data_IF_830580359863
#
_entry.id   IF_830580359863
#
_cell.length_a   1.000
_cell.length_b   1.000
_cell.length_c   1.000
_cell.angle_alpha   90.00
_cell.angle_beta   90.00
_cell.angle_gamma   90.00
#
_symmetry.space_group_name_H-M   'P 1'
#
loop_
_entity.id
_entity.type
_entity.pdbx_description
1 polymer ?
#
# COMPACT_ATOMS: atom_id res chain seq x y z
N UNK A 1 -1.41 11.11 3.60
CA UNK A 1 -2.32 10.82 2.69
C UNK A 1 -2.34 10.84 1.44
N UNK A 2 -2.14 9.47 0.40
CA UNK A 2 -1.49 10.18 -0.60
C UNK A 2 -2.74 10.23 -1.58
N UNK A 3 -2.18 11.43 -2.24
CA UNK A 3 -3.76 12.31 -3.53
C UNK A 3 -3.47 11.43 -4.80
N UNK A 4 -4.85 11.31 -5.73
CA UNK A 4 -4.83 10.84 -7.27
C UNK A 4 -3.74 11.60 -7.80
N UNK A 5 -3.01 12.68 -7.69
CA UNK A 5 -2.76 13.70 -8.29
C UNK A 5 -1.35 12.83 -8.24
N UNK A 6 -0.58 12.65 -6.71
CA UNK A 6 0.84 12.00 -7.10
C UNK A 6 0.79 10.82 -7.19
N UNK A 7 -0.40 9.52 -7.64
CA UNK A 7 -0.08 8.46 -8.23
C UNK A 7 -0.37 8.45 -10.11
N UNK A 8 -1.09 9.42 -10.36
CA UNK A 8 -1.10 9.94 -11.43
C UNK A 8 0.51 10.50 -11.95
N UNK A 9 0.64 11.59 -11.24
CA UNK A 9 2.59 12.08 -11.84
C UNK A 9 3.45 10.66 -11.43
N UNK A 10 3.57 10.06 -10.22
CA UNK A 10 4.55 8.85 -10.46
C UNK A 10 4.30 7.78 -12.05
N UNK A 11 2.47 8.22 -12.90
CA UNK A 11 2.32 7.13 -13.83
C UNK A 11 3.01 7.91 -15.15
N UNK A 12 2.54 9.14 -14.80
CA UNK A 12 3.10 10.05 -16.09
C UNK A 12 5.01 9.79 -16.34
N UNK A 13 5.57 9.92 -14.92
CA UNK A 13 7.08 9.86 -15.03
C UNK A 13 7.70 8.51 -15.49
N UNK A 14 6.42 7.67 -15.13
CA UNK A 14 6.85 5.90 -15.12
C UNK A 14 6.90 5.57 -16.96
N UNK A 15 5.78 6.10 -17.06
CA UNK A 15 5.86 6.25 -19.13
C UNK A 15 7.08 6.91 -19.62
N UNK A 16 7.28 8.16 -18.95
CA UNK A 16 8.28 9.03 -19.67
C UNK A 16 10.03 7.73 -19.29
N UNK A 17 9.90 6.84 -18.27
CA UNK A 17 10.97 6.69 -18.38
C UNK A 17 11.04 5.00 -19.30
N UNK A 18 10.36 4.78 -19.07
CA UNK A 18 9.53 3.25 -20.11
C UNK A 18 9.72 4.06 -21.87
N UNK A 19 9.90 5.04 -22.32
CA UNK A 19 9.99 5.80 -23.39
C UNK A 19 11.31 6.12 -23.57
N UNK A 20 12.18 6.03 -22.39
CA UNK A 20 13.46 6.47 -22.46
C UNK A 20 13.59 7.59 -22.48
N UNK A 21 12.50 8.91 -22.09
CA UNK A 21 12.63 10.43 -22.13
C UNK A 21 12.93 11.21 -20.77
N UNK A 22 13.43 10.29 -20.27
CA UNK A 22 12.99 10.63 -18.68
C UNK A 22 14.57 11.89 -18.36
N UNK A 23 14.77 12.54 -17.96
CA UNK A 23 15.15 13.41 -17.83
C UNK A 23 15.60 13.59 -16.03
N UNK A 24 17.27 13.90 -15.53
CA UNK A 24 17.54 13.56 -14.23
C UNK A 24 16.71 14.08 -13.08
N UNK A 25 16.25 15.23 -13.48
CA UNK A 25 15.14 16.11 -12.60
C UNK A 25 13.95 15.26 -12.39
N UNK A 26 13.57 14.81 -13.84
CA UNK A 26 12.16 13.88 -13.44
C UNK A 26 12.46 12.54 -12.97
N UNK A 27 13.76 11.85 -13.06
CA UNK A 27 14.51 10.92 -12.05
C UNK A 27 14.61 10.95 -10.81
N UNK A 28 14.89 11.94 -10.19
CA UNK A 28 14.83 12.20 -8.45
C UNK A 28 13.10 12.64 -8.29
N UNK A 29 12.54 12.97 -9.06
CA UNK A 29 10.63 13.40 -8.52
C UNK A 29 10.34 12.56 -8.55
N UNK A 30 10.60 11.48 -9.53
CA UNK A 30 10.01 10.13 -9.49
C UNK A 30 10.22 9.18 -8.55
N UNK A 31 11.65 9.43 -8.16
CA UNK A 31 12.30 8.03 -6.36
C UNK A 31 11.80 9.25 -5.40
N UNK A 32 11.62 10.15 -5.29
CA UNK A 32 10.78 10.87 -4.37
C UNK A 32 9.17 10.74 -3.85
N UNK A 33 8.32 10.73 -5.53
CA UNK A 33 7.05 10.68 -5.19
C UNK A 33 7.09 9.04 -5.20
N UNK A 34 7.74 8.17 -5.35
CA UNK A 34 7.79 6.64 -5.23
C UNK A 34 7.73 6.27 -3.41
N UNK A 35 9.11 7.36 -3.25
CA UNK A 35 9.47 6.97 -1.47
C UNK A 35 8.00 7.36 -0.64
N UNK A 36 7.64 8.58 -0.99
CA UNK A 36 6.64 9.66 -0.36
C UNK A 36 5.11 8.07 -0.70
N UNK A 37 5.09 7.44 -1.92
CA UNK A 37 4.22 5.95 -1.71
C UNK A 37 3.99 5.18 -0.96
N UNK A 38 5.29 4.59 -0.71
CA UNK A 38 5.51 3.48 0.11
C UNK A 38 5.56 3.53 1.41
N UNK A 39 5.65 5.01 1.46
CA UNK A 39 6.00 5.47 3.56
C UNK A 39 4.48 5.56 3.78
N UNK A 40 3.30 6.02 2.80
CA UNK A 40 2.56 6.07 3.64
C UNK A 40 1.46 5.16 2.82
N UNK A 41 1.85 3.94 1.89
CA UNK A 41 1.32 2.85 2.23
C UNK A 41 1.46 1.84 3.51
N UNK A 42 2.84 1.63 3.53
CA UNK A 42 3.70 0.98 4.76
C UNK A 42 2.42 1.00 5.94
N UNK A 43 2.50 2.69 6.22
CA UNK A 43 1.43 3.65 7.76
C UNK A 43 0.28 2.83 7.61
N UNK A 44 -0.65 2.71 6.28
CA UNK A 44 -1.95 2.38 6.20
C UNK A 44 -2.01 0.97 6.39
N UNK A 45 -0.95 0.17 5.92
CA UNK A 45 -1.19 -1.29 6.16
C UNK A 45 -0.73 -1.61 7.83
N UNK A 46 0.40 -1.12 8.40
CA UNK A 46 0.51 -1.40 9.72
C UNK A 46 -0.54 -1.09 10.20
N UNK A 47 -1.55 0.11 10.33
CA UNK A 47 -2.87 0.91 10.88
C UNK A 47 -3.66 -0.13 10.50
N UNK A 48 -4.13 -0.45 9.68
CA UNK A 48 -4.99 -2.09 9.63
C UNK A 48 -4.21 -3.27 10.36
N UNK A 49 -3.08 -3.81 10.48
CA UNK A 49 -3.07 -4.67 10.74
C UNK A 49 -2.91 -4.46 12.58
N UNK A 50 -2.63 -3.10 12.79
CA UNK A 50 -2.95 -2.52 14.54
C UNK A 50 -3.90 -3.21 14.84
N UNK A 51 -5.34 -2.59 14.15
CA UNK A 51 -6.50 -2.25 14.06
C UNK A 51 -7.09 -4.21 14.06
N UNK A 52 -6.45 -4.95 13.80
CA UNK A 52 -6.85 -6.41 13.66
C UNK A 52 -6.72 -7.01 15.02
N UNK A 53 -8.15 -7.19 15.91
CA UNK A 53 -8.38 -7.64 17.08
C UNK A 53 -8.55 -9.43 16.83
N UNK A 54 -7.39 -10.58 17.50
CA UNK A 54 -7.56 -11.52 17.08
C UNK A 54 -8.41 -12.13 18.46
N UNK A 55 -9.29 -12.17 17.96
CA UNK A 55 -10.74 -13.03 18.98
C UNK A 55 -10.39 -14.00 19.23
N UNK A 56 -9.89 -14.37 20.23
CA UNK A 56 -9.91 -15.67 20.72
C UNK A 56 -11.59 -16.30 20.48
N UNK A 57 -11.37 -17.90 20.20
CA UNK A 57 -12.58 -18.34 19.85
C UNK A 57 -13.14 -19.00 21.67
N UNK A 58 -14.12 -18.36 21.66
CA UNK A 58 -14.88 -18.46 22.77
C UNK A 58 -15.29 -20.69 22.51
N UNK A 59 -15.72 -21.21 23.90
CA UNK A 59 -16.24 -22.14 23.85
C UNK A 59 -17.77 -21.82 23.43
N UNK A 60 -18.42 -21.02 22.84
CA UNK A 60 -19.69 -21.44 22.45
C UNK A 60 -19.82 -20.32 21.00
N UNK A 61 -18.47 -20.65 20.41
CA UNK A 61 -18.60 -20.02 19.09
C UNK A 61 -19.41 -20.64 18.20
N UNK A 62 -20.57 -19.72 17.42
CA UNK A 62 -21.19 -20.34 16.30
C UNK A 62 -20.54 -20.37 15.17
N UNK A 63 -19.17 -20.39 14.44
CA UNK A 63 -18.69 -20.54 13.61
C UNK A 63 -18.18 -21.66 12.35
N UNK A 64 -19.21 -22.80 13.66
CA UNK A 64 -19.20 -24.28 12.71
C UNK A 64 -18.41 -25.29 12.47
N UNK A 65 -17.01 -24.28 13.08
CA UNK A 65 -15.53 -24.98 13.14
C UNK A 65 -15.43 -26.50 14.53
N UNK A 66 -16.77 -26.89 15.08
CA UNK A 66 -16.39 -27.62 15.48
C UNK A 66 -17.08 -29.38 15.20
N UNK A 67 -16.94 -29.30 13.98
CA UNK A 67 -17.34 -30.96 13.50
C UNK A 67 -16.14 -32.00 13.93
N UNK A 68 -15.76 -32.19 14.96
CA UNK A 68 -15.03 -33.39 15.42
C UNK A 68 -15.32 -34.09 14.35
N UNK A 69 -13.62 -34.76 13.80
CA UNK A 69 -13.88 -35.98 12.75
C UNK A 69 -13.49 -36.85 13.47
#
# INVERSE_FOLDING_TARGET
MITPEVIARINELAQKQKSGVLNDSEKTEQAQLRRLYIDNIKKQVKAQLDSVTVVPHSETCGCGCHTKH
#
